data_IF_937975750681
#
_entry.id   IF_937975750681
#
_cell.length_a   1.000
_cell.length_b   1.000
_cell.length_c   1.000
_cell.angle_alpha   90.00
_cell.angle_beta   90.00
_cell.angle_gamma   90.00
#
_symmetry.space_group_name_H-M   'P 1'
#
loop_
_entity.id
_entity.type
_entity.pdbx_description
1 polymer ?
#
# COMPACT_ATOMS: atom_id res chain seq x y z
N UNK A 1 37.62 -74.79 3.51
CA UNK A 1 35.93 -75.07 2.93
C UNK A 1 35.35 -73.91 3.86
N UNK A 2 35.34 -72.67 3.11
CA UNK A 2 33.80 -71.87 2.87
C UNK A 2 34.31 -70.60 2.53
N UNK A 3 33.38 -70.25 1.32
CA UNK A 3 33.21 -69.28 0.62
C UNK A 3 31.69 -68.82 0.86
N UNK A 4 31.59 -67.62 1.12
CA UNK A 4 30.01 -67.23 0.81
C UNK A 4 29.83 -65.66 1.11
N UNK A 5 29.88 -65.47 -0.38
CA UNK A 5 28.51 -64.03 -0.99
C UNK A 5 28.69 -62.65 -0.06
N UNK A 6 29.21 -61.72 -0.46
CA UNK A 6 28.69 -60.21 -0.67
C UNK A 6 27.37 -60.00 -1.17
N UNK A 7 26.51 -59.50 -0.23
CA UNK A 7 25.45 -58.82 -1.15
C UNK A 7 25.36 -57.53 -0.88
N UNK A 8 25.76 -56.89 -2.35
CA UNK A 8 25.41 -55.31 -2.74
C UNK A 8 23.48 -55.08 -2.29
N UNK A 9 23.43 -53.77 -1.63
CA UNK A 9 22.22 -53.44 -1.42
C UNK A 9 22.11 -52.42 -2.59
N UNK A 10 21.28 -52.20 -3.81
CA UNK A 10 20.79 -51.27 -4.54
C UNK A 10 20.54 -50.05 -3.42
N UNK A 11 21.22 -48.82 -3.08
CA UNK A 11 20.19 -47.42 -2.63
C UNK A 11 19.25 -46.86 -3.89
N UNK A 12 17.74 -46.94 -4.24
CA UNK A 12 17.24 -46.72 -5.14
C UNK A 12 16.40 -45.37 -4.61
N UNK A 13 17.59 -44.10 -4.92
CA UNK A 13 17.22 -42.94 -4.29
C UNK A 13 16.14 -42.36 -5.48
N UNK A 14 14.69 -42.77 -4.73
CA UNK A 14 13.91 -41.84 -5.23
C UNK A 14 13.69 -40.36 -5.18
N UNK A 15 14.15 -39.71 -6.22
CA UNK A 15 13.66 -38.36 -6.37
C UNK A 15 12.58 -38.18 -6.68
N UNK A 16 11.92 -37.29 -5.04
CA UNK A 16 11.02 -36.41 -5.35
C UNK A 16 11.40 -35.18 -5.66
N UNK A 17 11.28 -34.89 -6.95
CA UNK A 17 11.23 -33.60 -7.35
C UNK A 17 9.86 -32.64 -6.46
N UNK A 18 10.48 -31.98 -5.45
CA UNK A 18 9.21 -30.82 -4.95
C UNK A 18 9.51 -29.89 -6.16
N UNK A 19 9.14 -29.95 -7.14
CA UNK A 19 8.90 -28.48 -7.72
C UNK A 19 7.99 -27.48 -6.70
N UNK A 20 9.13 -26.44 -6.50
CA UNK A 20 8.52 -25.79 -5.72
C UNK A 20 8.11 -24.65 -6.59
N UNK A 21 6.74 -24.55 -6.28
CA UNK A 21 5.97 -23.56 -7.44
C UNK A 21 6.83 -22.25 -6.75
N UNK A 22 7.44 -21.53 -7.54
CA UNK A 22 8.23 -20.18 -7.74
C UNK A 22 7.18 -19.47 -7.44
N UNK A 23 6.77 -19.18 -6.02
CA UNK A 23 5.81 -18.07 -5.55
C UNK A 23 5.87 -16.71 -6.92
N UNK A 24 5.77 -16.35 -7.53
CA UNK A 24 5.96 -14.96 -8.62
C UNK A 24 6.18 -13.71 -7.33
N UNK A 25 7.19 -13.29 -6.96
CA UNK A 25 7.90 -12.41 -6.35
C UNK A 25 6.97 -11.13 -6.45
N UNK A 26 6.28 -10.89 -7.23
CA UNK A 26 5.30 -9.68 -7.34
C UNK A 26 3.75 -10.04 -6.84
N UNK A 27 3.49 -11.31 -6.49
CA UNK A 27 2.04 -11.27 -5.64
C UNK A 27 1.95 -11.13 -4.28
N UNK A 28 1.12 -10.51 -3.38
CA UNK A 28 0.91 -10.80 -2.16
C UNK A 28 -0.50 -10.63 -1.73
N UNK A 29 -0.68 -11.80 -0.74
CA UNK A 29 -2.16 -11.95 -0.14
C UNK A 29 -2.17 -11.54 1.21
N UNK A 30 -3.15 -10.68 1.38
CA UNK A 30 -3.38 -10.89 2.89
C UNK A 30 -3.66 -11.52 4.32
N UNK A 31 -3.94 -11.29 5.23
CA UNK A 31 -4.43 -12.12 6.06
C UNK A 31 -6.54 -11.81 5.71
N UNK A 32 -7.03 -13.49 6.44
CA UNK A 32 -8.31 -12.99 5.42
C UNK A 32 -9.08 -12.26 6.93
N UNK A 33 -9.60 -11.61 6.11
CA UNK A 33 -10.57 -10.54 7.25
C UNK A 33 -11.50 -11.18 7.39
N UNK A 34 -12.32 -10.99 8.65
CA UNK A 34 -13.22 -11.62 8.94
C UNK A 34 -13.12 -13.19 10.06
N UNK A 35 -14.19 -13.54 10.63
CA UNK A 35 -13.68 -14.64 11.76
C UNK A 35 -14.00 -15.83 11.00
N UNK A 36 -13.25 -16.99 11.21
CA UNK A 36 -13.49 -18.48 11.23
C UNK A 36 -14.08 -18.98 12.44
N UNK A 37 -15.54 -18.96 12.11
CA UNK A 37 -16.53 -19.49 13.20
C UNK A 37 -16.51 -21.72 13.09
N UNK A 38 -17.33 -21.89 14.10
CA UNK A 38 -17.51 -23.32 13.59
C UNK A 38 -18.68 -23.50 12.25
N UNK A 39 -19.46 -23.03 12.43
CA UNK A 39 -20.73 -22.86 11.74
C UNK A 39 -20.48 -22.73 10.14
N UNK A 40 -19.65 -21.36 10.17
CA UNK A 40 -19.07 -20.79 8.72
C UNK A 40 -17.69 -22.21 8.20
N UNK A 41 -17.12 -22.21 8.95
CA UNK A 41 -16.14 -23.58 8.10
C UNK A 41 -17.23 -25.07 7.57
N UNK A 42 -18.62 -25.30 8.73
CA UNK A 42 -18.74 -26.25 7.91
C UNK A 42 -19.58 -26.10 7.32
N UNK A 43 -19.99 -24.78 6.84
CA UNK A 43 -21.05 -24.40 5.65
C UNK A 43 -20.62 -23.65 4.03
N UNK A 44 -19.03 -23.81 4.63
CA UNK A 44 -18.32 -23.13 3.38
C UNK A 44 -18.65 -23.92 2.32
N UNK A 45 -19.06 -22.98 1.33
CA UNK A 45 -19.66 -23.85 -0.43
C UNK A 45 -18.57 -23.50 -1.19
N UNK A 46 -18.03 -22.07 -1.20
CA UNK A 46 -17.34 -21.62 -2.56
C UNK A 46 -16.16 -20.75 -1.92
N UNK A 47 -14.95 -20.75 -2.84
CA UNK A 47 -14.01 -19.63 -2.86
C UNK A 47 -13.74 -18.87 -3.64
N UNK A 48 -14.87 -18.30 -4.25
CA UNK A 48 -14.83 -17.21 -5.10
C UNK A 48 -13.74 -15.92 -5.45
N UNK A 49 -13.36 -15.42 -6.84
CA UNK A 49 -12.08 -14.42 -6.56
C UNK A 49 -12.82 -13.63 -7.53
N UNK A 50 -12.72 -12.17 -7.42
CA UNK A 50 -12.90 -11.30 -8.09
C UNK A 50 -11.65 -10.29 -8.50
N UNK A 51 -11.47 -10.55 -9.89
CA UNK A 51 -9.68 -10.19 -10.14
C UNK A 51 -9.82 -9.26 -11.22
N UNK A 52 -8.72 -8.40 -11.18
CA UNK A 52 -8.75 -7.44 -12.46
C UNK A 52 -8.08 -8.17 -13.10
N UNK A 53 -7.86 -8.23 -14.68
CA UNK A 53 -6.75 -8.15 -15.81
C UNK A 53 -5.70 -7.59 -15.54
N UNK A 54 -5.17 -8.47 -16.33
CA UNK A 54 -3.55 -8.17 -16.26
C UNK A 54 -2.82 -6.39 -16.35
N UNK A 55 -2.34 -5.99 -15.66
CA UNK A 55 -1.39 -4.34 -15.93
C UNK A 55 -3.40 -3.42 -15.16
N UNK A 56 -3.93 -3.95 -14.58
CA UNK A 56 -5.22 -3.40 -14.11
C UNK A 56 -4.84 -3.91 -12.12
N UNK A 57 -5.43 -2.70 -12.07
CA UNK A 57 -5.98 -2.61 -10.31
C UNK A 57 -7.44 -1.97 -9.78
N UNK A 58 -7.59 -2.61 -8.79
CA UNK A 58 -8.75 -2.10 -8.17
C UNK A 58 -8.97 -0.41 -8.25
N UNK A 59 -9.87 0.41 -8.51
CA UNK A 59 -10.40 1.72 -8.67
C UNK A 59 -11.62 2.07 -7.86
N UNK A 60 -12.45 0.73 -7.39
CA UNK A 60 -13.98 0.94 -7.03
C UNK A 60 -13.97 -0.57 -6.82
N UNK A 61 -15.34 -0.53 -5.65
CA UNK A 61 -15.76 -2.04 -5.81
C UNK A 61 -17.67 -2.10 -5.88
N UNK A 62 -18.18 -2.66 -6.97
CA UNK A 62 -19.96 -2.56 -6.51
C UNK A 62 -20.21 -3.79 -5.14
N UNK A 63 -20.47 -3.37 -3.98
CA UNK A 63 -20.86 -4.40 -2.97
C UNK A 63 -22.57 -4.10 -2.85
N UNK A 64 -23.10 -5.64 -2.59
CA UNK A 64 -24.60 -5.38 -1.96
C UNK A 64 -24.32 -6.13 -1.00
N UNK A 65 -25.43 -5.46 -0.41
CA UNK A 65 -25.25 -5.12 1.38
C UNK A 65 -26.80 -5.17 1.87
N UNK A 66 -26.90 -5.50 2.76
CA UNK A 66 -28.15 -5.59 3.89
C UNK A 66 -27.86 -5.25 5.02
N UNK A 67 -28.44 -5.67 6.18
CA UNK A 67 -27.28 -6.20 7.21
C UNK A 67 -25.98 -6.61 7.28
N UNK A 68 -26.05 -8.03 6.59
CA UNK A 68 -24.97 -8.51 6.12
C UNK A 68 -24.15 -8.19 4.71
N UNK A 69 -22.99 -8.17 3.94
CA UNK A 69 -22.58 -8.13 2.47
C UNK A 69 -23.02 -9.40 2.37
N UNK A 70 -23.62 -9.32 1.28
CA UNK A 70 -24.02 -10.31 0.25
C UNK A 70 -22.99 -10.51 -0.79
N UNK A 71 -23.41 -9.53 -1.54
CA UNK A 71 -21.90 -9.99 -2.71
C UNK A 71 -21.01 -8.66 -2.92
N UNK A 72 -20.00 -8.86 -3.96
CA UNK A 72 -18.88 -7.99 -3.91
C UNK A 72 -18.19 -8.18 -4.99
N UNK A 73 -18.23 -7.25 -6.10
CA UNK A 73 -16.90 -7.52 -7.32
C UNK A 73 -16.57 -6.44 -7.34
N UNK A 74 -15.16 -6.38 -7.73
CA UNK A 74 -13.77 -5.25 -8.07
C UNK A 74 -14.54 -4.51 -9.21
N UNK A 75 -14.25 -2.92 -9.25
CA UNK A 75 -14.21 -2.80 -10.49
C UNK A 75 -12.54 -2.28 -10.50
N UNK A 76 -12.20 -2.30 -11.93
CA UNK A 76 -10.43 -2.11 -12.24
C UNK A 76 -10.10 -1.41 -13.47
N UNK A 77 -9.12 -0.77 -13.31
CA UNK A 77 -8.69 0.22 -14.15
C UNK A 77 -7.09 -0.11 -14.28
N UNK A 78 -6.60 0.30 -15.20
CA UNK A 78 -5.16 0.84 -15.72
C UNK A 78 -5.30 1.96 -15.01
N UNK A 79 -3.78 2.43 -14.30
CA UNK A 79 -3.58 4.03 -14.09
C UNK A 79 -2.65 4.93 -15.09
N UNK A 80 -2.78 5.30 -15.46
CA UNK A 80 -2.34 6.37 -16.27
C UNK A 80 -1.06 7.18 -15.81
N UNK A 81 -0.48 8.25 -16.26
CA UNK A 81 0.76 9.03 -15.65
C UNK A 81 0.39 9.37 -14.48
N UNK A 82 -0.74 10.12 -13.96
CA UNK A 82 -1.74 10.86 -12.92
C UNK A 82 -2.33 9.95 -12.07
N UNK A 83 -2.66 8.82 -12.78
CA UNK A 83 -3.07 7.91 -11.87
C UNK A 83 -4.76 7.98 -12.52
N UNK A 84 -5.05 8.76 -13.51
CA UNK A 84 -6.13 8.13 -13.94
C UNK A 84 -6.89 7.09 -14.31
N UNK A 85 -7.82 6.89 -14.03
CA UNK A 85 -8.96 5.39 -14.42
C UNK A 85 -8.87 5.07 -16.07
N UNK A 86 -8.10 4.04 -16.66
CA UNK A 86 -8.23 4.08 -17.94
C UNK A 86 -8.93 2.36 -18.02
N UNK A 87 -9.91 2.21 -19.23
CA UNK A 87 -10.08 0.97 -20.03
C UNK A 87 -11.06 0.42 -18.18
N UNK A 88 -11.74 1.21 -17.77
CA UNK A 88 -12.73 0.53 -16.61
C UNK A 88 -13.49 -0.56 -17.19
N UNK A 89 -13.20 -1.69 -16.33
CA UNK A 89 -13.84 -3.17 -16.40
C UNK A 89 -14.22 -3.68 -15.01
N UNK A 90 -15.33 -4.60 -14.98
CA UNK A 90 -15.54 -5.28 -13.85
C UNK A 90 -14.93 -6.81 -13.72
N UNK A 91 -15.07 -7.12 -12.51
CA UNK A 91 -14.49 -8.46 -12.12
C UNK A 91 -15.82 -9.22 -11.69
N UNK A 92 -15.44 -10.52 -11.82
CA UNK A 92 -16.59 -11.83 -11.44
C UNK A 92 -17.09 -10.89 -9.63
N UNK A 93 -18.25 -11.48 -9.70
CA UNK A 93 -18.85 -11.04 -8.09
C UNK A 93 -18.80 -12.91 -7.73
N UNK A 94 -18.39 -12.14 -6.28
CA UNK A 94 -18.39 -13.10 -5.10
C UNK A 94 -19.55 -12.84 -4.22
N UNK A 95 -20.23 -14.03 -4.12
CA UNK A 95 -21.35 -13.94 -2.72
C UNK A 95 -22.58 -14.32 -4.05
N UNK A 96 -23.93 -13.65 -3.29
CA UNK A 96 -24.97 -13.89 -3.88
C UNK A 96 -26.02 -12.35 -4.62
N UNK A 97 -26.25 -12.77 -5.48
CA UNK A 97 -26.89 -11.64 -6.64
C UNK A 97 -27.83 -11.34 -6.52
N UNK A 98 -29.15 -12.08 -5.56
CA UNK A 98 -29.95 -11.92 -5.38
C UNK A 98 -30.59 -10.67 -3.79
N UNK A 99 -29.58 -10.83 -2.86
CA UNK A 99 -29.55 -10.03 -1.47
C UNK A 99 -28.87 -8.64 -1.87
N UNK A 100 -29.55 -8.15 -0.66
CA UNK A 100 -28.98 -6.41 -0.48
C UNK A 100 -29.37 -5.46 -1.62
N UNK A 101 -29.01 -4.05 -0.98
CA UNK A 101 -28.51 -3.19 -2.29
C UNK A 101 -27.68 -2.96 -2.66
N UNK A 102 -27.83 -2.68 -3.69
CA UNK A 102 -26.22 -2.33 -4.53
C UNK A 102 -26.21 -0.91 -4.29
N UNK A 103 -24.81 -1.33 -4.22
CA UNK A 103 -23.96 0.38 -4.27
C UNK A 103 -22.86 0.53 -4.33
N UNK A 104 -22.34 0.99 -5.76
CA UNK A 104 -21.39 0.82 -6.13
C UNK A 104 -20.03 2.58 -5.62
N UNK A 105 -19.01 1.87 -5.36
CA UNK A 105 -18.18 2.77 -4.47
C UNK A 105 -17.18 2.63 -4.73
N UNK A 106 -16.23 3.83 -5.60
CA UNK A 106 -15.03 4.41 -6.43
C UNK A 106 -14.15 5.47 -5.58
N UNK A 107 -12.30 4.91 -6.08
CA UNK A 107 -11.38 5.73 -5.53
C UNK A 107 -11.98 6.93 -6.71
N UNK A 108 -11.61 7.93 -5.76
CA UNK A 108 -11.37 9.26 -7.18
C UNK A 108 -10.40 8.80 -7.84
N UNK A 109 -10.49 9.53 -9.25
CA UNK A 109 -8.84 9.50 -10.63
C UNK A 109 -8.27 9.81 -9.37
N UNK A 110 -6.89 9.67 -10.05
CA UNK A 110 -5.14 9.23 -8.99
C UNK A 110 -5.27 9.08 -8.10
N UNK A 111 -6.54 7.66 -7.60
CA UNK A 111 -6.03 7.14 -6.73
C UNK A 111 -6.68 5.47 -6.50
N UNK A 112 -6.36 4.35 -6.09
CA UNK A 112 -6.21 3.24 -6.10
C UNK A 112 -6.50 2.63 -4.95
N UNK A 113 -7.07 1.95 -5.04
CA UNK A 113 -7.30 0.92 -3.23
C UNK A 113 -6.22 0.46 -3.07
N UNK A 114 -5.45 0.59 -2.10
CA UNK A 114 -4.63 -0.19 -1.10
C UNK A 114 -5.11 -0.69 0.09
N UNK A 115 -5.89 -0.46 0.86
CA UNK A 115 -6.15 -1.32 2.10
C UNK A 115 -7.67 -1.53 2.29
N UNK A 116 -7.84 -2.73 3.09
CA UNK A 116 -9.60 -2.53 3.55
C UNK A 116 -9.93 -3.27 4.89
N UNK A 117 -10.73 -2.81 5.66
CA UNK A 117 -11.17 -3.51 6.61
C UNK A 117 -12.51 -3.49 7.15
N UNK A 118 -13.09 -4.54 7.61
CA UNK A 118 -14.30 -5.38 7.84
C UNK A 118 -14.76 -5.20 9.52
N UNK A 119 -16.09 -5.60 9.70
CA UNK A 119 -16.76 -6.19 10.63
C UNK A 119 -17.05 -7.59 10.10
N UNK A 120 -16.94 -8.27 10.77
CA UNK A 120 -17.66 -9.95 11.12
C UNK A 120 -17.89 -10.41 12.48
N UNK A 121 -18.95 -10.80 12.44
CA UNK A 121 -19.34 -12.30 12.96
C UNK A 121 -19.31 -13.23 12.69
N UNK A 122 -20.64 -13.94 12.23
CA UNK A 122 -20.37 -15.35 11.39
C UNK A 122 -19.78 -15.11 9.90
N UNK A 123 -20.35 -14.36 9.51
CA UNK A 123 -20.67 -13.97 7.82
C UNK A 123 -19.62 -12.09 8.30
N UNK A 124 -19.81 -12.01 7.13
CA UNK A 124 -19.12 -10.30 6.80
C UNK A 124 -20.21 -9.34 6.98
N UNK A 125 -20.19 -8.34 8.27
CA UNK A 125 -21.55 -7.61 8.63
C UNK A 125 -20.98 -6.37 7.31
N UNK A 126 -19.61 -5.76 7.83
CA UNK A 126 -19.54 -4.10 7.29
C UNK A 126 -17.94 -4.82 5.97
N UNK A 127 -18.22 -4.07 5.01
CA UNK A 127 -16.67 -3.91 4.86
C UNK A 127 -16.32 -2.06 4.27
N UNK A 128 -15.20 -1.94 4.23
CA UNK A 128 -14.85 -0.30 3.92
C UNK A 128 -13.47 -0.75 3.17
N UNK A 129 -13.05 0.38 2.59
CA UNK A 129 -11.58 -0.35 1.76
C UNK A 129 -11.27 1.19 1.63
N UNK A 130 -10.19 1.32 1.34
CA UNK A 130 -9.38 2.69 1.56
C UNK A 130 -8.51 3.20 -0.02
N UNK A 131 -8.69 4.05 -0.43
CA UNK A 131 -8.33 5.05 -1.57
C UNK A 131 -7.07 5.58 -1.02
N UNK A 132 -5.69 5.62 -1.83
CA UNK A 132 -4.60 6.27 -1.90
C UNK A 132 -3.90 6.77 -3.28
N UNK A 133 -3.48 8.08 -3.26
CA UNK A 133 -3.38 8.38 -4.51
C UNK A 133 -1.63 7.87 -4.94
N UNK A 134 -1.72 7.98 -6.02
CA UNK A 134 -0.65 7.00 -7.14
C UNK A 134 -0.26 8.38 -8.47
N UNK A 135 0.66 8.15 -8.40
CA UNK A 135 1.53 8.78 -9.94
C UNK A 135 2.43 8.32 -10.15
N UNK A 136 3.08 8.23 -11.65
CA UNK A 136 3.94 7.70 -12.05
C UNK A 136 5.36 8.56 -11.74
N UNK A 137 4.98 9.63 -11.07
CA UNK A 137 6.30 9.97 -10.57
C UNK A 137 6.17 9.91 -9.19
N UNK A 138 5.55 9.86 -8.49
CA UNK A 138 6.02 9.71 -7.06
C UNK A 138 5.39 8.24 -6.23
N UNK A 139 4.91 7.01 -6.92
CA UNK A 139 4.00 6.20 -6.61
C UNK A 139 3.07 6.77 -5.52
N UNK A 140 2.76 5.38 -4.82
CA UNK A 140 1.65 6.00 -3.34
C UNK A 140 2.64 6.95 -2.69
N UNK A 141 1.47 8.10 -2.61
CA UNK A 141 1.47 9.16 -2.03
C UNK A 141 0.17 9.81 -1.63
N UNK A 142 0.13 10.77 -0.29
CA UNK A 142 -0.74 10.62 0.98
C UNK A 142 -1.48 9.97 2.01
N UNK A 143 -2.30 9.82 2.34
CA UNK A 143 -2.72 9.39 3.52
C UNK A 143 -3.97 8.14 2.50
N UNK A 144 -4.38 6.75 3.41
CA UNK A 144 -5.20 6.64 3.36
C UNK A 144 -6.27 6.66 3.42
N UNK A 145 -7.77 7.41 2.41
CA UNK A 145 -8.64 7.86 2.30
C UNK A 145 -9.67 6.90 2.60
N UNK A 146 -10.44 6.20 3.34
CA UNK A 146 -11.33 5.67 3.74
C UNK A 146 -12.55 5.58 3.49
N UNK A 147 -13.42 4.59 2.62
CA UNK A 147 -14.32 5.05 2.11
C UNK A 147 -15.69 4.58 2.92
N UNK A 148 -16.71 5.24 2.54
CA UNK A 148 -17.84 4.88 3.52
C UNK A 148 -18.43 3.44 2.99
N UNK A 149 -18.49 2.87 4.78
CA UNK A 149 -18.62 1.34 5.03
C UNK A 149 -20.10 0.78 4.44
N UNK A 150 -19.99 -0.14 4.14
CA UNK A 150 -21.28 -0.66 3.20
C UNK A 150 -21.26 -2.02 4.15
N UNK A 151 -23.32 -2.25 4.59
CA UNK A 151 -23.31 -3.69 5.19
C UNK A 151 -23.82 -2.75 7.36
N UNK A 152 -24.10 -3.75 7.80
CA UNK A 152 -24.48 -3.51 9.05
C UNK A 152 -23.81 -3.45 9.74
N UNK A 153 -24.42 -2.63 11.36
CA UNK A 153 -23.38 -2.35 12.38
C UNK A 153 -22.85 -3.92 13.35
N UNK A 154 -23.41 -4.73 12.78
CA UNK A 154 -23.00 -6.06 13.64
C UNK A 154 -21.74 -6.64 13.27
N UNK A 155 -20.91 -7.57 13.83
CA UNK A 155 -19.68 -8.00 13.99
C UNK A 155 -18.61 -7.30 15.15
N UNK A 156 -17.33 -8.01 14.85
CA UNK A 156 -16.38 -6.98 15.45
C UNK A 156 -15.48 -6.44 14.52
N UNK A 157 -15.05 -5.42 14.64
CA UNK A 157 -13.94 -5.34 13.90
C UNK A 157 -12.77 -6.30 13.56
N UNK A 158 -12.31 -6.13 12.40
CA UNK A 158 -11.55 -7.51 11.29
C UNK A 158 -10.62 -6.17 10.10
N UNK A 159 -9.48 -6.91 10.75
CA UNK A 159 -8.13 -5.95 10.10
C UNK A 159 -7.88 -4.34 10.56
N UNK A 160 -7.53 -2.89 9.96
CA UNK A 160 -7.06 -3.52 8.41
C UNK A 160 -6.21 -4.05 7.88
N UNK A 161 -6.09 -4.38 6.69
CA UNK A 161 -5.29 -5.21 6.41
C UNK A 161 -5.08 -4.04 5.02
N UNK A 162 -3.42 -3.82 4.81
CA UNK A 162 -2.72 -2.86 3.79
C UNK A 162 -2.08 -3.76 2.90
N UNK A 163 -2.53 -3.73 1.27
CA UNK A 163 -0.75 -3.87 0.37
C UNK A 163 0.47 -3.30 0.56
N UNK A 164 1.63 -4.24 0.99
CA UNK A 164 3.30 -3.83 1.01
C UNK A 164 3.28 -2.46 -0.14
N UNK A 165 4.27 -1.89 0.20
CA UNK A 165 4.42 -0.27 -0.23
C UNK A 165 4.28 -1.05 -1.76
N UNK A 166 4.59 -0.03 -3.06
CA UNK A 166 4.44 -0.47 -4.45
C UNK A 166 3.14 -1.13 -4.28
N UNK A 167 2.64 -2.11 -4.14
CA UNK A 167 1.76 -2.88 -4.36
C UNK A 167 -0.04 -1.77 -4.16
N UNK A 168 -0.49 -1.93 -5.42
CA UNK A 168 -2.45 -2.09 -5.25
C UNK A 168 -3.26 -3.31 -4.82
N UNK A 169 -4.01 -3.31 -4.72
CA UNK A 169 -5.29 -4.34 -4.62
C UNK A 169 -5.50 -4.36 -6.53
N UNK A 170 -5.26 -5.72 -6.64
CA UNK A 170 -5.35 -6.23 -8.11
C UNK A 170 -6.96 -7.48 -7.93
N UNK A 171 -7.06 -7.68 -6.78
CA UNK A 171 -8.83 -8.64 -6.97
C UNK A 171 -8.43 -8.69 -5.25
N UNK A 172 -9.83 -9.91 -5.20
CA UNK A 172 -10.16 -10.02 -3.61
C UNK A 172 -10.50 -11.59 -4.12
N UNK A 173 -10.07 -12.11 -2.89
CA UNK A 173 -10.65 -13.55 -2.56
C UNK A 173 -11.51 -14.11 -1.96
N UNK A 174 -12.63 -14.51 -1.73
CA UNK A 174 -13.63 -14.65 -0.88
C UNK A 174 -13.29 -16.07 -0.15
N UNK A 175 -14.62 -16.71 1.02
CA UNK A 175 -15.14 -17.63 0.94
C UNK A 175 -16.03 -17.52 1.39
N UNK A 176 -17.29 -18.49 0.85
CA UNK A 176 -18.59 -18.31 0.89
C UNK A 176 -19.17 -19.16 1.71
N UNK A 177 -20.32 -18.45 2.38
CA UNK A 177 -20.95 -19.99 3.21
C UNK A 177 -22.40 -19.87 3.29
N UNK A 178 -23.36 -20.82 2.09
CA UNK A 178 -24.51 -20.40 1.39
C UNK A 178 -24.78 -19.34 0.37
N UNK A 179 -24.84 -18.01 0.71
CA UNK A 179 -25.36 -16.87 0.73
C UNK A 179 -24.78 -15.58 0.84
N UNK A 180 -23.83 -15.72 2.02
CA UNK A 180 -23.19 -15.23 2.43
C UNK A 180 -21.37 -15.06 1.82
N UNK A 181 -20.95 -13.81 2.13
CA UNK A 181 -19.44 -14.00 2.13
C UNK A 181 -19.05 -14.08 3.94
N UNK A 182 -18.00 -15.44 3.79
CA UNK A 182 -17.64 -15.36 5.22
C UNK A 182 -16.54 -14.33 5.60
N UNK A 183 -15.80 -14.62 4.51
CA UNK A 183 -14.03 -14.35 4.94
C UNK A 183 -13.90 -13.73 3.67
N UNK A 184 -12.87 -12.57 3.59
CA UNK A 184 -12.13 -11.66 2.91
C UNK A 184 -10.63 -11.87 2.51
N UNK A 185 -10.01 -11.30 1.33
CA UNK A 185 -8.58 -10.96 1.72
C UNK A 185 -8.20 -10.45 0.08
N UNK A 186 -7.32 -9.59 0.42
CA UNK A 186 -6.71 -9.18 -0.97
C UNK A 186 -6.03 -9.52 -1.13
N UNK A 187 -5.84 -9.22 -2.60
CA UNK A 187 -4.44 -9.93 -3.70
C UNK A 187 -4.07 -8.28 -4.04
N UNK A 188 -2.94 -8.66 -3.88
CA UNK A 188 -2.31 -7.29 -4.08
C UNK A 188 -0.67 -7.54 -5.11
N UNK A 189 -0.60 -6.56 -6.43
CA UNK A 189 0.50 -7.24 -7.42
C UNK A 189 1.12 -5.23 -7.69
N UNK A 190 2.18 -5.69 -7.77
CA UNK A 190 2.81 -4.23 -7.82
C UNK A 190 2.61 -3.62 -9.28
N UNK A 191 2.28 -2.07 -8.43
CA UNK A 191 2.16 -0.86 -9.37
C UNK A 191 3.25 -0.64 -10.47
N UNK A 192 2.27 -0.16 -11.52
CA UNK A 192 3.38 0.32 -12.41
C UNK A 192 4.68 1.03 -11.55
N UNK A 193 6.12 1.09 -12.51
CA UNK A 193 7.27 1.52 -11.98
C UNK A 193 6.72 3.00 -11.98
N UNK A 194 8.04 3.75 -10.89
CA UNK A 194 7.96 4.68 -10.59
C UNK A 194 8.89 5.38 -11.51
N UNK A 195 7.99 6.21 -12.66
CA UNK A 195 9.35 6.96 -13.90
C UNK A 195 10.03 8.46 -12.61
N UNK A 196 11.38 7.89 -13.05
CA UNK A 196 12.30 9.51 -12.46
C UNK A 196 11.57 10.16 -13.23
N UNK A 197 11.48 11.58 -12.88
CA UNK A 197 11.57 12.55 -13.64
C UNK A 197 12.66 13.12 -14.72
N UNK A 198 12.34 12.29 -15.85
CA UNK A 198 13.23 12.39 -16.88
C UNK A 198 12.93 13.95 -17.00
N UNK A 199 13.53 14.68 -17.31
CA UNK A 199 14.17 16.11 -18.24
C UNK A 199 14.14 15.41 -19.59
N UNK A 200 13.40 15.89 -20.20
CA UNK A 200 13.06 15.74 -21.58
C UNK A 200 14.09 15.99 -22.57
N UNK A 201 14.83 14.39 -22.79
CA UNK A 201 15.55 13.87 -23.55
C UNK A 201 14.52 14.52 -25.28
N UNK A 202 14.60 15.84 -25.30
CA UNK A 202 14.02 15.57 -26.79
C UNK A 202 14.68 14.87 -27.80
N UNK A 203 13.90 13.81 -28.56
CA UNK A 203 14.32 13.29 -29.58
C UNK A 203 15.22 13.92 -30.63
N UNK A 204 16.33 13.52 -30.79
CA UNK A 204 16.69 14.47 -32.08
C UNK A 204 17.05 13.34 -33.13
N UNK A 205 16.06 12.97 -33.98
CA UNK A 205 15.82 12.38 -34.99
C UNK A 205 17.25 12.88 -35.86
N UNK A 206 17.91 11.55 -36.44
CA UNK A 206 18.80 12.13 -37.01
C UNK A 206 18.23 11.42 -38.56
N UNK A 207 17.93 12.83 -39.02
CA UNK A 207 17.74 12.80 -41.01
C UNK A 207 19.00 13.35 -41.32
N UNK A 208 19.91 13.28 -42.37
CA UNK A 208 21.29 12.73 -42.98
C UNK A 208 20.42 13.83 -44.27
N UNK A 209 21.18 14.99 -44.04
CA UNK A 209 21.73 15.17 -45.89
C UNK A 209 22.78 16.42 -46.07
N UNK A 210 23.58 15.69 -46.62
CA UNK A 210 24.99 16.40 -47.72
C UNK A 210 24.46 17.63 -48.25
N UNK A 211 25.74 18.60 -48.66
CA UNK A 211 25.54 19.41 -49.32
C UNK A 211 26.17 20.85 -49.50
N UNK A 212 27.33 21.34 -49.58
CA UNK A 212 28.06 22.20 -50.32
C UNK A 212 27.75 23.48 -49.98
N UNK A 213 29.27 24.62 -49.86
CA UNK A 213 29.20 25.62 -49.24
C UNK A 213 28.52 26.63 -51.07
N UNK A 214 28.65 27.96 -50.10
CA UNK A 214 28.73 29.56 -50.78
C UNK A 214 27.58 31.11 -50.46
N UNK A 215 29.18 31.96 -49.96
CA UNK A 215 28.38 33.22 -50.07
C UNK A 215 27.93 33.70 -49.08
N UNK A 216 28.30 34.60 -48.18
CA UNK A 216 28.04 36.09 -47.80
C UNK A 216 27.14 36.73 -48.24
N UNK A 217 26.25 37.54 -47.02
CA UNK A 217 26.33 38.94 -46.96
C UNK A 217 26.04 39.50 -45.37
N UNK A 218 26.74 40.49 -45.35
CA UNK A 218 26.56 41.66 -44.20
C UNK A 218 25.60 42.32 -44.14
N UNK A 219 24.87 42.14 -42.67
CA UNK A 219 24.37 43.64 -42.04
C UNK A 219 23.70 43.59 -40.60
N UNK A 220 24.28 44.62 -39.55
CA UNK A 220 24.55 44.77 -38.45
C UNK A 220 23.60 44.46 -37.35
N UNK A 221 23.97 44.67 -36.01
CA UNK A 221 23.96 43.81 -34.88
C UNK A 221 22.52 44.39 -34.12
N UNK A 222 21.93 43.86 -33.68
CA UNK A 222 20.60 43.97 -32.46
C UNK A 222 20.86 43.41 -30.68
N UNK A 223 20.63 44.50 -30.52
CA UNK A 223 21.12 44.77 -28.50
C UNK A 223 20.63 43.28 -28.08
N UNK A 224 21.38 43.28 -27.18
CA UNK A 224 21.49 41.99 -25.65
C UNK A 224 20.82 42.86 -24.70
N UNK A 225 19.29 42.87 -24.34
CA UNK A 225 19.22 42.91 -22.96
C UNK A 225 19.63 41.64 -22.11
N UNK A 226 20.91 41.57 -21.39
CA UNK A 226 21.04 40.76 -19.81
C UNK A 226 20.00 41.05 -18.65
N UNK A 227 19.75 39.97 -18.41
CA UNK A 227 18.44 39.85 -17.40
C UNK A 227 18.20 38.45 -16.77
N UNK A 228 19.16 37.68 -17.09
CA UNK A 228 18.62 36.13 -16.19
C UNK A 228 19.65 36.76 -14.72
N UNK A 229 18.54 36.93 -13.92
CA UNK A 229 18.98 36.56 -12.49
C UNK A 229 18.99 35.01 -12.10
N UNK A 230 20.19 35.19 -11.06
CA UNK A 230 20.93 33.87 -11.33
C UNK A 230 19.34 33.06 -9.82
N UNK A 231 18.77 31.82 -10.43
CA UNK A 231 17.60 31.10 -9.81
C UNK A 231 18.09 31.11 -8.40
N UNK A 232 17.41 31.23 -7.29
CA UNK A 232 17.31 31.29 -6.13
C UNK A 232 17.55 29.79 -5.64
N UNK A 233 18.52 29.64 -5.31
CA UNK A 233 19.04 27.84 -4.89
C UNK A 233 17.85 27.68 -4.05
N UNK A 234 16.99 26.60 -4.77
CA UNK A 234 15.86 25.78 -3.85
C UNK A 234 16.27 25.07 -2.60
N UNK A 235 15.66 25.63 -1.20
CA UNK A 235 16.06 25.18 0.11
C UNK A 235 16.22 23.43 -0.40
N UNK A 236 17.61 23.06 0.52
CA UNK A 236 17.68 21.53 0.43
C UNK A 236 16.84 20.79 1.85
N UNK A 237 16.62 19.77 1.43
CA UNK A 237 15.63 19.04 2.13
C UNK A 237 16.56 18.98 3.62
N UNK A 238 16.69 20.16 4.79
CA UNK A 238 17.07 19.70 6.12
C UNK A 238 16.37 18.64 6.49
N UNK A 239 17.20 17.63 6.98
CA UNK A 239 17.05 15.98 7.78
C UNK A 239 16.42 16.91 9.00
N UNK A 240 15.49 16.13 9.69
CA UNK A 240 14.79 15.76 11.32
C UNK A 240 15.85 15.93 11.81
N UNK A 241 15.24 16.59 12.99
CA UNK A 241 16.53 16.29 14.35
C UNK A 241 15.73 16.11 15.60
N UNK A 242 15.81 14.86 15.91
CA UNK A 242 14.99 14.41 17.42
C UNK A 242 15.97 14.78 18.66
N UNK A 243 15.07 15.61 19.48
CA UNK A 243 15.53 16.09 21.35
C UNK A 243 15.34 15.33 21.76
N UNK A 244 13.44 14.83 22.13
CA UNK A 244 13.24 14.89 23.93
C UNK A 244 12.00 14.47 23.23
N UNK A 245 12.09 13.15 24.41
CA UNK A 245 10.72 12.84 24.34
C UNK A 245 9.63 12.56 25.50
N UNK A 246 8.52 13.39 25.43
CA UNK A 246 8.05 13.16 26.63
C UNK A 246 6.32 12.13 26.84
N UNK A 247 5.89 11.46 27.89
CA UNK A 247 4.67 10.71 27.55
C UNK A 247 3.48 11.17 28.18
N UNK A 248 2.68 11.44 27.82
CA UNK A 248 1.00 11.64 28.47
C UNK A 248 0.28 10.74 28.41
N UNK A 249 -0.87 9.99 29.15
CA UNK A 249 -1.77 9.59 29.02
C UNK A 249 -2.88 9.68 28.08
N UNK A 250 -3.23 8.74 27.22
CA UNK A 250 -4.23 9.23 25.80
C UNK A 250 -5.43 7.91 26.48
N UNK A 251 -6.89 8.47 25.64
CA UNK A 251 -7.79 8.31 25.78
C UNK A 251 -7.92 6.02 25.22
N UNK A 252 -8.46 5.71 25.99
CA UNK A 252 -8.33 4.28 25.53
C UNK A 252 -7.55 3.26 25.83
N UNK A 253 -6.82 3.83 26.92
CA UNK A 253 -5.63 3.22 27.16
C UNK A 253 -4.33 3.14 26.49
N UNK A 254 -4.11 4.13 25.36
CA UNK A 254 -3.38 4.15 24.68
C UNK A 254 -2.32 5.27 25.59
N UNK A 255 -1.08 5.20 25.13
CA UNK A 255 -0.36 6.39 25.58
C UNK A 255 0.45 7.32 24.46
N UNK A 256 0.27 8.80 24.91
CA UNK A 256 0.80 9.51 23.61
C UNK A 256 2.27 9.57 23.81
N UNK A 257 2.82 9.64 22.94
CA UNK A 257 4.33 9.66 23.21
C UNK A 257 4.55 11.12 22.26
N UNK A 258 5.31 12.07 22.74
CA UNK A 258 5.39 13.13 21.88
C UNK A 258 6.80 13.17 21.94
N UNK A 259 7.28 13.56 20.64
CA UNK A 259 8.97 14.02 20.12
C UNK A 259 8.74 15.18 19.66
N UNK A 260 9.78 15.80 20.76
CA UNK A 260 10.03 17.90 20.04
C UNK A 260 11.51 17.23 19.51
N UNK A 261 11.74 17.63 18.43
CA UNK A 261 12.76 18.27 17.65
C UNK A 261 12.53 19.17 16.94
N UNK A 262 13.62 19.07 15.20
CA UNK A 262 13.27 20.21 14.24
C UNK A 262 13.14 19.44 13.20
N UNK A 263 11.87 20.37 11.80
CA UNK A 263 11.96 19.73 10.02
C UNK A 263 11.28 19.00 10.34
N UNK A 264 10.49 19.09 11.26
CA UNK A 264 8.95 17.90 11.07
C UNK A 264 8.06 18.57 9.94
N UNK A 265 8.36 18.68 8.59
CA UNK A 265 7.33 18.95 7.84
C UNK A 265 6.18 17.73 7.83
N UNK A 266 4.68 18.46 8.54
CA UNK A 266 3.76 17.93 7.90
C UNK A 266 3.66 16.67 6.69
N UNK A 267 4.28 17.19 5.41
CA UNK A 267 3.77 16.32 4.30
C UNK A 267 5.04 15.54 3.74
N UNK A 268 6.15 15.86 4.86
CA UNK A 268 7.47 14.95 4.73
C UNK A 268 7.85 13.83 5.88
N UNK A 269 7.00 14.06 6.98
CA UNK A 269 7.03 12.62 7.70
C UNK A 269 6.51 11.69 7.53
N UNK A 270 6.89 10.78 7.03
CA UNK A 270 6.11 9.41 6.14
C UNK A 270 5.81 8.16 7.70
N UNK A 271 6.81 8.19 8.40
CA UNK A 271 6.90 7.17 9.68
C UNK A 271 7.30 7.50 11.01
N UNK A 272 6.69 6.64 11.85
CA UNK A 272 7.15 7.08 13.16
C UNK A 272 7.37 5.66 13.88
N UNK A 273 8.47 5.31 14.32
CA UNK A 273 8.64 3.66 15.12
C UNK A 273 8.91 4.29 16.24
N UNK A 274 8.49 3.35 17.36
CA UNK A 274 8.89 3.76 18.87
C UNK A 274 9.01 2.09 19.03
N UNK A 275 10.49 1.87 19.42
CA UNK A 275 11.24 0.23 20.00
C UNK A 275 10.71 -0.62 19.04
N UNK A 276 10.84 -0.24 17.96
CA UNK A 276 11.20 -0.80 16.22
C UNK A 276 9.27 -0.94 16.28
N UNK A 277 8.36 -0.67 17.11
CA UNK A 277 6.94 -0.58 16.71
C UNK A 277 6.23 0.45 15.85
N UNK A 278 5.91 0.30 14.31
CA UNK A 278 5.17 1.29 13.71
C UNK A 278 4.34 1.81 14.21
N UNK A 279 4.52 3.41 15.02
CA UNK A 279 2.76 3.59 15.73
C UNK A 279 2.19 5.29 14.79
N UNK A 280 1.03 4.79 14.82
CA UNK A 280 -0.11 6.16 14.39
C UNK A 280 0.64 7.53 15.18
N UNK A 281 0.53 8.92 13.89
CA UNK A 281 1.55 9.72 14.33
C UNK A 281 0.85 10.85 13.78
N UNK A 282 0.72 11.82 14.02
CA UNK A 282 0.14 13.15 13.63
C UNK A 282 1.58 14.28 14.31
N UNK A 283 1.92 14.50 13.15
CA UNK A 283 2.63 15.89 13.05
C UNK A 283 2.03 17.65 13.49
N UNK A 284 2.27 17.84 14.79
CA UNK A 284 1.75 19.25 15.51
C UNK A 284 2.65 19.87 14.56
N UNK A 285 3.52 20.23 15.06
CA UNK A 285 4.00 21.49 14.55
C UNK A 285 5.47 21.15 13.50
N UNK A 286 6.26 22.10 12.71
CA UNK A 286 7.56 21.62 12.37
C UNK A 286 8.39 21.18 13.36
N UNK A 287 8.33 21.15 14.63
CA UNK A 287 9.03 21.07 16.15
C UNK A 287 8.67 19.53 16.81
N UNK A 288 7.48 19.29 16.54
CA UNK A 288 6.66 18.20 17.10
C UNK A 288 5.56 17.61 16.92
N UNK A 289 5.95 16.14 16.88
CA UNK A 289 5.27 14.82 16.49
C UNK A 289 4.36 14.47 17.69
N UNK A 290 3.24 14.01 17.93
CA UNK A 290 2.62 13.31 19.10
C UNK A 290 2.53 11.91 17.90
N UNK A 291 2.83 10.84 18.48
CA UNK A 291 2.98 9.80 18.03
C UNK A 291 1.99 8.78 19.81
N UNK A 292 0.91 8.02 19.14
CA UNK A 292 0.12 6.83 20.04
C UNK A 292 0.28 6.02 20.16
N UNK A 293 0.97 5.09 20.68
CA UNK A 293 1.50 3.86 21.92
C UNK A 293 0.49 3.14 22.32
N UNK A 294 0.29 2.16 21.91
CA UNK A 294 -0.27 1.46 22.60
C UNK A 294 0.12 0.94 23.97
N UNK A 295 -0.93 0.48 24.97
CA UNK A 295 0.04 0.37 25.95
C UNK A 295 0.45 -1.07 26.76
N UNK A 296 0.32 -2.01 26.02
CA UNK A 296 1.04 -3.38 25.56
C UNK A 296 2.46 -3.15 25.08
N UNK A 297 3.07 -2.19 24.42
CA UNK A 297 4.08 -1.82 23.93
C UNK A 297 4.78 -0.70 24.86
N UNK A 298 4.00 0.18 25.21
CA UNK A 298 4.71 1.24 26.26
C UNK A 298 4.99 0.75 27.79
N UNK A 299 4.22 -0.66 27.80
CA UNK A 299 4.94 -0.86 29.29
C UNK A 299 5.70 -1.93 29.14
N UNK A 300 6.80 -2.86 27.56
CA UNK A 300 8.13 -2.91 27.78
C UNK A 300 9.43 -2.04 27.49
N UNK A 301 8.64 -0.44 26.90
CA UNK A 301 9.96 0.14 26.56
C UNK A 301 10.72 0.57 28.20
N UNK A 302 11.95 -0.04 27.60
CA UNK A 302 13.50 0.88 28.32
C UNK A 302 13.40 2.65 28.43
N UNK A 303 12.13 3.18 29.41
CA UNK A 303 12.41 4.46 29.75
C UNK A 303 13.38 5.47 29.52
N UNK A 304 14.97 4.89 29.64
CA UNK A 304 15.81 5.41 29.38
C UNK A 304 16.52 5.22 28.46
N UNK A 305 16.13 4.89 27.31
CA UNK A 305 17.16 4.83 25.81
C UNK A 305 15.69 4.20 25.30
N UNK A 306 14.52 5.21 24.77
CA UNK A 306 13.78 4.46 23.98
C UNK A 306 14.51 4.24 22.15
N UNK A 307 14.64 3.27 21.47
CA UNK A 307 14.75 3.55 20.09
C UNK A 307 13.15 4.21 19.64
N UNK A 308 13.71 5.49 18.59
CA UNK A 308 13.04 6.04 17.68
C UNK A 308 13.29 6.17 16.43
N UNK A 309 12.64 5.76 15.60
CA UNK A 309 13.02 5.99 14.11
C UNK A 309 11.68 6.86 13.67
N UNK A 310 12.45 8.05 12.71
CA UNK A 310 11.32 9.09 12.32
C UNK A 310 11.97 9.26 10.78
N UNK A 311 10.67 8.99 9.88
CA UNK A 311 11.37 9.07 8.35
C UNK A 311 11.11 10.58 7.80
N UNK A 312 11.36 11.24 7.46
CA UNK A 312 11.10 12.47 6.75
C UNK A 312 11.68 12.78 5.77
N UNK A 313 10.78 13.73 4.44
CA UNK A 313 11.72 13.59 3.19
C UNK A 313 12.57 12.43 2.30
N UNK A 314 12.00 11.06 2.98
CA UNK A 314 13.09 10.47 2.35
C UNK A 314 14.09 10.01 3.07
N UNK A 315 14.33 10.47 3.94
CA UNK A 315 15.50 10.42 4.90
C UNK A 315 14.90 9.82 6.46
N UNK A 316 15.58 8.49 6.88
CA UNK A 316 15.33 7.70 7.72
C UNK A 316 16.51 7.89 9.38
N UNK A 317 15.51 8.59 10.34
CA UNK A 317 16.77 9.04 11.66
C UNK A 317 16.37 8.36 12.71
N UNK A 318 17.22 7.22 13.16
CA UNK A 318 17.50 6.47 14.30
C UNK A 318 18.27 7.20 15.35
N UNK A 319 17.37 7.25 16.39
CA UNK A 319 18.29 7.66 17.98
C UNK A 319 17.49 7.17 18.67
N UNK A 320 18.30 7.20 19.52
CA UNK A 320 17.70 6.30 21.38
C UNK A 320 17.90 7.70 22.05
N UNK A 321 16.41 7.92 22.90
CA UNK A 321 16.48 8.97 23.36
C UNK A 321 15.55 8.55 24.76
N UNK A 322 15.66 8.98 26.20
CA UNK A 322 15.37 9.22 27.16
C UNK A 322 14.29 9.77 27.07
N UNK A 323 12.68 8.84 28.03
CA UNK A 323 11.46 9.21 28.08
C UNK A 323 11.47 10.00 29.04
N UNK A 324 10.66 11.08 28.84
CA UNK A 324 10.49 12.16 30.58
C UNK A 324 9.00 12.11 30.66
#
# INVERSE_FOLDING_TARGET
>A
MHAFIRRGLCALVLGLTFTASARAENEWYSSWLGKSTGLNLVTMTGNPASRCPDGKHVVGMEIRSGTLVDAVRVECASLGANGEHQGQVQGQVMGNYAGGSVRTVRCPSGQVVTAMRARAGEFIDQVSFACRSWSATQGLHGSLRWQPAQGGSGGEPAGPVECPNGKAVAGLNSRTSGSYISLLRLWCTDLPPVQASGGAKSAQSALTSQGRPASATTSRPATIPQGIQPATKLPQPVAPVLRTLSSKPAPGGSVEITIDGEHFASNQVTRVEIAGTSVPYRVVSPTRIAATVPQHVYTRLDKRRVPIVVTSGGKRITQQLPLR
#
